data_IF_940408307977
#
_entry.id   IF_940408307977
#
_cell.length_a   1.000
_cell.length_b   1.000
_cell.length_c   1.000
_cell.angle_alpha   90.00
_cell.angle_beta   90.00
_cell.angle_gamma   90.00
#
_symmetry.space_group_name_H-M   'P 1'
#
loop_
_entity.id
_entity.type
_entity.pdbx_description
1 polymer ?
#
# COMPACT_ATOMS: atom_id res chain seq x y z
N UNK A 1 22.58 -9.97 29.72
CA UNK A 1 20.99 -9.74 29.73
C UNK A 1 21.18 -8.14 29.48
N UNK A 2 20.56 -7.66 28.34
CA UNK A 2 20.24 -6.34 28.05
C UNK A 2 19.61 -6.32 26.51
N UNK A 3 18.12 -6.74 27.18
CA UNK A 3 16.81 -6.43 26.19
C UNK A 3 16.77 -5.26 25.65
N UNK A 4 17.02 -5.12 24.20
CA UNK A 4 16.51 -3.86 23.26
C UNK A 4 15.12 -4.34 23.15
N UNK A 5 13.83 -4.20 23.57
CA UNK A 5 12.56 -3.57 23.38
C UNK A 5 12.80 -2.77 22.00
N UNK A 6 12.15 -2.47 20.93
CA UNK A 6 12.34 -1.98 19.98
C UNK A 6 10.91 -1.66 19.27
N UNK A 7 9.61 -1.79 20.30
CA UNK A 7 8.10 -1.82 19.96
C UNK A 7 7.83 -0.53 19.97
N UNK A 8 8.59 0.38 19.02
CA UNK A 8 7.86 1.31 18.56
C UNK A 8 7.37 1.19 17.54
N UNK A 9 6.36 2.27 17.22
CA UNK A 9 5.13 2.55 16.27
C UNK A 9 6.00 2.98 14.65
N UNK A 10 7.40 3.38 14.84
CA UNK A 10 8.06 3.48 13.86
C UNK A 10 8.23 2.40 13.31
N UNK A 11 8.46 1.68 12.03
CA UNK A 11 9.12 0.62 11.50
C UNK A 11 10.68 0.70 11.99
N UNK A 12 11.03 -0.74 11.48
CA UNK A 12 12.88 -0.64 11.43
C UNK A 12 13.39 0.79 10.80
N UNK A 13 14.21 1.02 11.74
CA UNK A 13 15.25 2.48 11.15
C UNK A 13 15.96 1.74 9.64
N UNK A 14 16.00 0.70 9.96
CA UNK A 14 17.37 -0.11 9.22
C UNK A 14 16.01 -0.35 7.72
N UNK A 15 14.99 -0.75 7.89
CA UNK A 15 14.22 -0.98 6.49
C UNK A 15 13.73 0.71 6.07
N UNK A 16 13.73 1.67 6.92
CA UNK A 16 13.43 2.94 6.46
C UNK A 16 14.10 3.55 5.23
N UNK A 17 15.39 2.49 5.88
CA UNK A 17 17.20 3.32 5.07
C UNK A 17 17.05 3.00 3.82
N UNK A 18 16.71 1.37 4.02
CA UNK A 18 16.66 0.69 2.68
C UNK A 18 15.42 1.36 1.71
N UNK A 19 14.39 1.04 1.84
CA UNK A 19 13.07 2.23 1.07
C UNK A 19 13.53 3.31 0.64
N UNK A 20 14.55 3.81 0.86
CA UNK A 20 14.94 5.68 0.66
C UNK A 20 15.92 5.04 -0.72
N UNK A 21 16.43 4.03 -0.86
CA UNK A 21 17.29 4.09 -1.82
C UNK A 21 17.20 2.88 -2.72
N UNK A 22 15.99 2.56 -2.57
CA UNK A 22 15.19 1.51 -3.55
C UNK A 22 14.91 1.57 -5.00
N UNK A 23 15.42 1.15 -5.51
CA UNK A 23 15.06 1.07 -7.43
C UNK A 23 13.48 0.55 -7.30
N UNK A 24 12.94 0.55 -8.51
CA UNK A 24 11.50 0.57 -8.74
C UNK A 24 11.76 -1.21 -9.01
N UNK A 25 12.67 -1.89 -9.40
CA UNK A 25 12.60 -2.96 -9.48
C UNK A 25 13.05 -3.80 -7.57
N UNK A 26 13.61 -3.28 -7.03
CA UNK A 26 13.84 -4.09 -5.59
C UNK A 26 12.63 -3.23 -4.86
N UNK A 27 11.49 -2.77 -5.30
CA UNK A 27 10.44 -2.29 -4.46
C UNK A 27 9.51 -3.49 -5.12
N UNK A 28 9.70 -3.66 -6.46
CA UNK A 28 8.49 -5.08 -7.20
C UNK A 28 9.30 -5.81 -6.64
N UNK A 29 10.10 -6.50 -6.17
CA UNK A 29 10.55 -7.83 -5.85
C UNK A 29 10.86 -8.29 -4.32
N UNK A 30 11.25 -6.89 -3.30
CA UNK A 30 10.63 -7.02 -2.12
C UNK A 30 9.00 -6.55 -1.56
N UNK A 31 8.24 -6.29 -2.68
CA UNK A 31 6.71 -5.96 -2.28
C UNK A 31 6.55 -7.62 -2.79
N UNK A 32 6.62 -8.85 -3.69
CA UNK A 32 6.71 -10.35 -3.87
C UNK A 32 6.61 -11.02 -2.98
N UNK A 33 7.93 -10.59 -2.49
CA UNK A 33 8.16 -11.31 -1.36
C UNK A 33 7.65 -11.64 -0.24
N UNK A 34 7.15 -9.88 0.53
CA UNK A 34 6.50 -9.95 1.53
C UNK A 34 5.16 -10.47 1.25
N UNK A 35 4.41 -10.21 0.02
CA UNK A 35 3.31 -10.42 -0.75
C UNK A 35 3.00 -12.53 -0.12
N UNK A 36 4.07 -12.88 -0.39
CA UNK A 36 4.39 -14.65 -0.42
C UNK A 36 4.40 -15.10 0.66
N UNK A 37 5.10 -14.33 1.79
CA UNK A 37 5.71 -14.79 3.20
C UNK A 37 4.51 -14.52 3.70
N UNK A 38 3.38 -13.37 3.78
CA UNK A 38 1.84 -13.20 4.55
C UNK A 38 1.16 -13.93 3.72
N UNK A 39 1.18 -14.50 2.68
CA UNK A 39 0.38 -15.69 2.07
C UNK A 39 0.62 -17.28 3.00
N UNK A 40 1.85 -17.58 2.79
CA UNK A 40 2.08 -18.84 3.21
C UNK A 40 2.19 -18.26 4.96
N UNK A 41 2.29 -17.57 5.53
CA UNK A 41 1.88 -17.43 6.80
C UNK A 41 0.11 -17.20 7.53
N UNK A 42 -0.46 -16.46 6.74
CA UNK A 42 -1.97 -16.98 6.20
C UNK A 42 -2.28 -17.94 6.63
N UNK A 43 -2.09 -19.14 5.81
CA UNK A 43 -2.24 -20.36 5.62
C UNK A 43 -1.84 -21.00 6.49
N UNK A 44 -0.85 -21.30 7.36
CA UNK A 44 -0.63 -22.05 8.05
C UNK A 44 -1.12 -21.66 9.34
N UNK A 45 -1.96 -20.27 9.78
CA UNK A 45 -2.55 -19.88 10.54
C UNK A 45 -3.96 -20.56 10.67
N UNK A 46 -4.42 -20.53 9.31
CA UNK A 46 -5.83 -21.19 9.33
C UNK A 46 -5.79 -22.95 9.18
N UNK A 47 -4.57 -23.53 8.76
CA UNK A 47 -4.70 -24.75 9.14
C UNK A 47 -4.16 -25.36 10.24
N UNK A 48 -3.14 -24.73 10.68
CA UNK A 48 -3.54 -25.05 12.71
C UNK A 48 -4.47 -25.06 13.33
N UNK A 49 -5.18 -24.08 13.21
CA UNK A 49 -6.74 -23.66 14.05
C UNK A 49 -7.07 -23.23 14.94
N UNK A 50 -5.67 -23.19 15.79
CA UNK A 50 -5.30 -23.09 17.67
C UNK A 50 -5.38 -21.44 17.59
N UNK A 51 -6.01 -21.26 18.65
CA UNK A 51 -6.01 -19.64 19.36
C UNK A 51 -4.53 -19.45 19.93
N UNK A 52 -3.59 -20.60 20.37
CA UNK A 52 -2.52 -20.08 20.65
C UNK A 52 -1.80 -20.17 19.29
N UNK A 53 -1.56 -21.45 18.70
CA UNK A 53 -0.71 -20.40 17.49
C UNK A 53 -1.20 -19.12 16.49
N UNK A 54 -2.07 -19.10 16.32
CA UNK A 54 -2.89 -17.75 16.25
C UNK A 54 -1.94 -16.66 16.83
N UNK A 55 -2.04 -16.44 18.16
CA UNK A 55 -1.22 -15.47 19.20
C UNK A 55 0.34 -15.63 18.75
N UNK A 56 0.75 -16.92 18.96
CA UNK A 56 2.23 -17.02 18.51
C UNK A 56 2.79 -16.19 17.51
N UNK A 57 2.26 -16.62 16.02
CA UNK A 57 2.45 -15.91 14.91
C UNK A 57 2.20 -14.71 14.59
N UNK A 58 0.63 -13.51 15.49
CA UNK A 58 0.32 -12.42 15.22
C UNK A 58 1.36 -11.18 15.66
N UNK A 59 2.35 -11.02 15.82
CA UNK A 59 3.30 -10.35 15.63
C UNK A 59 4.16 -10.02 14.28
N UNK A 60 4.27 -11.67 13.97
CA UNK A 60 4.86 -11.99 12.54
C UNK A 60 4.02 -11.10 11.38
N UNK A 61 2.26 -11.85 11.52
CA UNK A 61 1.19 -10.97 10.75
C UNK A 61 1.68 -9.45 10.30
N UNK A 62 1.06 -9.13 11.75
CA UNK A 62 1.42 -7.79 11.89
C UNK A 62 2.37 -6.53 11.46
N UNK A 63 3.81 -7.08 11.42
CA UNK A 63 4.91 -6.87 11.06
C UNK A 63 4.83 -6.75 9.27
N UNK A 64 4.42 -8.20 8.51
CA UNK A 64 4.33 -7.85 7.51
C UNK A 64 3.74 -7.32 6.43
N UNK A 65 2.13 -7.64 7.36
CA UNK A 65 1.20 -6.93 6.80
C UNK A 65 1.62 -4.81 6.63
N UNK A 66 2.13 -4.43 7.94
CA UNK A 66 2.65 -3.03 7.60
C UNK A 66 4.06 -2.92 6.56
N UNK A 67 5.01 -3.60 6.86
CA UNK A 67 5.87 -3.55 5.48
C UNK A 67 5.10 -3.76 4.35
N UNK A 68 4.11 -5.16 3.88
CA UNK A 68 3.97 -4.72 2.51
C UNK A 68 2.49 -3.56 2.42
N UNK A 69 2.09 -3.27 3.18
CA UNK A 69 1.18 -1.76 3.11
C UNK A 69 2.14 -0.69 2.37
N UNK A 70 3.44 -0.30 3.32
CA UNK A 70 4.01 0.59 3.34
C UNK A 70 5.12 0.48 1.71
N UNK A 71 5.14 -1.17 1.08
CA UNK A 71 5.51 -1.07 0.04
C UNK A 71 4.98 -0.71 -0.98
N UNK A 72 3.25 -1.52 -0.78
CA UNK A 72 2.08 -0.75 -1.92
C UNK A 72 1.92 0.67 -2.06
N UNK A 73 1.63 1.12 -0.91
CA UNK A 73 1.88 2.69 -1.06
C UNK A 73 3.05 3.63 -1.23
N UNK A 74 4.30 3.18 -1.48
CA UNK A 74 5.27 3.81 -1.87
C UNK A 74 5.05 3.41 -3.01
N UNK A 75 4.92 2.34 -3.96
CA UNK A 75 4.66 2.01 -5.22
C UNK A 75 3.43 3.68 -5.86
N UNK A 76 2.61 2.86 -5.26
CA UNK A 76 1.46 4.02 -6.10
C UNK A 76 1.74 4.99 -5.81
N UNK A 77 1.68 6.12 -4.62
CA UNK A 77 2.22 7.28 -4.45
C UNK A 77 3.01 7.71 -5.63
N UNK A 78 4.35 7.00 -5.49
CA UNK A 78 4.94 7.14 -6.77
C UNK A 78 4.27 7.31 -8.68
N UNK A 79 3.86 6.94 -8.73
CA UNK A 79 2.95 6.14 -9.88
C UNK A 79 1.71 7.34 -10.06
N UNK A 80 0.96 7.80 -8.94
CA UNK A 80 0.14 8.77 -9.12
C UNK A 80 0.91 10.78 -9.36
N UNK A 81 2.22 10.32 -8.23
CA UNK A 81 3.01 11.54 -8.79
C UNK A 81 3.50 12.12 -10.01
N UNK A 82 3.84 10.48 -10.73
CA UNK A 82 3.82 11.12 -12.58
C UNK A 82 2.79 11.20 -12.90
N UNK A 83 1.67 10.41 -12.76
CA UNK A 83 0.43 10.00 -13.41
C UNK A 83 -0.61 11.72 -13.73
N UNK A 84 -0.33 12.39 -12.37
CA UNK A 84 -1.23 13.38 -11.78
C UNK A 84 -0.77 14.70 -11.81
N UNK A 85 -1.11 16.00 -11.88
CA UNK A 85 -0.67 17.08 -11.28
C UNK A 85 -0.39 17.05 -9.53
N UNK A 86 0.37 17.53 -9.37
CA UNK A 86 1.10 17.29 -7.73
C UNK A 86 0.08 18.22 -7.11
N UNK A 87 -1.12 18.53 -6.90
CA UNK A 87 -1.94 19.07 -5.77
C UNK A 87 -1.79 18.60 -4.35
N UNK A 88 -1.25 17.74 -4.00
CA UNK A 88 -0.86 17.18 -2.45
C UNK A 88 0.73 17.09 -2.39
N UNK A 89 1.04 17.29 -0.96
CA UNK A 89 2.56 17.40 -0.71
C UNK A 89 2.88 15.82 -0.47
N UNK A 90 3.73 15.34 -0.79
CA UNK A 90 4.86 14.36 -0.40
C UNK A 90 4.44 13.72 0.92
N UNK A 91 4.27 12.39 1.38
CA UNK A 91 4.50 11.81 2.48
C UNK A 91 6.41 12.08 2.89
N UNK A 92 5.91 12.99 4.22
CA UNK A 92 7.73 13.70 4.61
C UNK A 92 8.05 12.09 5.43
N UNK A 93 8.11 10.99 5.26
CA UNK A 93 8.38 9.94 5.72
C UNK A 93 7.46 8.42 5.02
N UNK A 94 7.94 7.30 5.75
CA UNK A 94 7.53 5.91 5.58
C UNK A 94 6.68 5.26 6.11
N UNK A 95 6.46 5.96 6.81
CA UNK A 95 5.02 5.72 7.80
C UNK A 95 3.82 5.36 7.30
N UNK A 96 2.91 4.30 6.80
CA UNK A 96 1.84 3.93 6.22
C UNK A 96 0.53 5.10 5.89
N UNK A 97 0.36 5.49 7.45
CA UNK A 97 -0.49 6.75 7.41
C UNK A 97 -0.25 7.77 6.68
N UNK A 98 1.03 8.00 6.40
CA UNK A 98 1.30 9.32 6.02
C UNK A 98 1.79 8.77 4.71
N UNK A 99 1.78 7.96 4.32
CA UNK A 99 2.05 7.63 2.93
C UNK A 99 0.91 7.06 2.20
N UNK A 100 -0.69 6.78 2.92
CA UNK A 100 -1.47 6.91 2.64
C UNK A 100 -2.67 8.02 2.57
N UNK A 101 -2.35 8.92 3.31
CA UNK A 101 -2.97 10.77 3.53
C UNK A 101 -2.37 10.70 2.40
N UNK A 102 -1.15 10.76 1.70
CA UNK A 102 -0.94 11.27 0.16
C UNK A 102 -1.65 10.57 -0.88
N UNK A 103 -1.54 9.34 -1.11
CA UNK A 103 -2.71 8.58 -1.83
C UNK A 103 -3.99 9.43 -1.92
N UNK A 104 -4.87 9.62 -0.75
CA UNK A 104 -6.13 9.08 -0.64
C UNK A 104 -6.57 10.72 -1.29
N UNK A 105 -5.77 11.56 -0.59
CA UNK A 105 -5.67 13.58 -0.89
C UNK A 105 -5.35 13.20 -2.76
N UNK A 106 -4.80 12.67 -2.53
CA UNK A 106 -4.31 12.90 -4.63
C UNK A 106 -5.27 12.33 -5.37
N UNK A 107 -6.01 10.98 -4.71
CA UNK A 107 -7.05 10.46 -5.52
C UNK A 107 -8.32 10.86 -5.54
N UNK A 108 -8.94 11.87 -4.26
CA UNK A 108 -10.09 12.54 -4.00
C UNK A 108 -9.85 14.19 -4.77
N UNK A 109 -8.86 14.31 -4.63
CA UNK A 109 -8.64 15.72 -6.04
C UNK A 109 -8.70 15.07 -7.44
N UNK A 110 -8.30 14.40 -8.22
CA UNK A 110 -8.36 13.79 -9.54
C UNK A 110 -9.66 13.19 -9.37
N UNK A 111 -10.60 13.12 -8.38
CA UNK A 111 -12.29 12.86 -8.91
C UNK A 111 -12.88 13.53 -7.56
N UNK A 112 -13.27 14.71 -7.49
CA UNK A 112 -13.62 15.25 -6.15
C UNK A 112 -15.46 14.64 -6.68
N UNK A 113 -16.18 14.31 -7.52
CA UNK A 113 -16.96 13.65 -7.72
C UNK A 113 -17.16 12.40 -7.41
N UNK A 114 -16.41 11.57 -7.37
CA UNK A 114 -16.50 10.13 -6.45
C UNK A 114 -16.94 10.09 -5.23
N UNK A 115 -18.27 9.43 -5.61
CA UNK A 115 -19.19 9.13 -4.13
C UNK A 115 -19.12 8.10 -4.28
N UNK A 116 -18.30 7.10 -4.77
CA UNK A 116 -18.63 5.45 -4.15
C UNK A 116 -17.82 5.24 -3.07
N UNK A 117 -17.66 5.73 -2.31
CA UNK A 117 -17.19 5.91 -0.94
C UNK A 117 -15.82 4.65 -0.68
N UNK A 118 -15.83 4.25 -1.65
CA UNK A 118 -14.22 3.12 -1.82
C UNK A 118 -13.13 3.67 -1.06
N UNK A 119 -12.55 4.67 -1.18
CA UNK A 119 -11.27 5.65 -0.53
C UNK A 119 -12.06 5.84 0.70
N UNK A 120 -13.03 5.91 1.46
CA UNK A 120 -13.13 5.88 2.68
C UNK A 120 -13.39 4.61 3.44
N UNK A 121 -13.78 3.42 2.76
CA UNK A 121 -13.80 2.13 3.32
C UNK A 121 -12.39 1.58 3.31
N UNK A 122 -11.29 1.71 2.43
CA UNK A 122 -9.75 1.49 2.33
C UNK A 122 -9.09 2.73 3.54
N UNK A 123 -9.89 3.90 3.59
CA UNK A 123 -9.45 4.04 5.11
C UNK A 123 -9.86 3.57 6.43
N UNK A 124 -10.93 3.54 6.13
CA UNK A 124 -11.20 2.26 7.89
C UNK A 124 -10.23 1.41 8.24
N UNK A 125 -10.23 0.66 6.68
CA UNK A 125 -9.57 -0.82 6.60
C UNK A 125 -7.91 -0.95 6.97
N UNK A 126 -7.47 0.62 6.67
CA UNK A 126 -5.86 0.79 6.98
C UNK A 126 -5.72 1.61 8.16
N UNK A 127 -6.70 1.91 8.82
CA UNK A 127 -6.96 2.55 9.83
C UNK A 127 -6.80 1.19 11.27
N UNK A 128 -7.85 0.34 10.88
CA UNK A 128 -8.14 -0.77 11.18
C UNK A 128 -6.95 -1.52 11.37
N UNK A 129 -6.36 -1.96 10.46
CA UNK A 129 -5.19 -3.14 10.53
C UNK A 129 -4.14 -2.15 10.76
N UNK A 130 -3.59 -0.83 11.01
CA UNK A 130 -2.69 -0.48 11.80
C UNK A 130 -2.85 -0.31 13.49
N UNK A 131 -4.03 0.15 14.09
CA UNK A 131 -4.42 -0.28 15.26
C UNK A 131 -4.67 -1.45 15.97
N UNK A 132 -4.72 -2.23 15.61
CA UNK A 132 -3.90 -3.87 15.69
C UNK A 132 -3.46 -4.43 16.78
N UNK A 133 -3.58 -4.88 17.53
CA UNK A 133 -2.60 -6.26 18.35
C UNK A 133 -2.59 -7.09 18.32
N UNK A 134 -1.79 -7.97 19.07
CA UNK A 134 -1.94 -9.56 18.32
C UNK A 134 -2.48 -9.99 19.21
N UNK A 135 -3.06 -9.26 20.22
CA UNK A 135 -4.39 -10.00 20.82
C UNK A 135 -5.64 -10.07 19.86
N UNK A 136 -5.90 -9.25 19.34
CA UNK A 136 -7.03 -8.86 18.34
C UNK A 136 -6.78 -10.07 17.17
N UNK A 137 -5.87 -10.73 16.78
CA UNK A 137 -5.73 -12.35 16.21
C UNK A 137 -5.51 -13.46 17.04
N UNK A 138 -6.12 -13.27 17.66
CA UNK A 138 -6.42 -14.93 19.06
C UNK A 138 -7.07 -15.78 18.50
N UNK A 139 -7.61 -16.16 17.28
CA UNK A 139 -7.79 -16.93 16.64
C UNK A 139 -8.52 -17.14 14.99
N UNK A 140 -8.38 -18.04 14.44
CA UNK A 140 -8.44 -18.42 12.87
C UNK A 140 -9.72 -17.38 12.39
N UNK A 141 -10.59 -17.38 12.90
CA UNK A 141 -11.96 -16.28 11.88
C UNK A 141 -10.93 -14.96 12.49
N UNK A 142 -10.94 -14.40 13.23
CA UNK A 142 -10.35 -13.23 13.48
C UNK A 142 -8.90 -12.82 12.34
N UNK A 143 -8.11 -14.02 12.06
CA UNK A 143 -7.23 -13.74 11.21
C UNK A 143 -8.08 -14.03 9.87
N UNK A 144 -9.31 -14.11 9.41
CA UNK A 144 -9.76 -14.66 8.05
C UNK A 144 -10.49 -13.10 7.69
N UNK A 145 -11.10 -12.82 8.94
CA UNK A 145 -11.49 -11.03 8.77
C UNK A 145 -10.05 -10.23 8.84
N UNK A 146 -9.70 -10.23 9.37
CA UNK A 146 -8.18 -9.16 8.80
C UNK A 146 -7.34 -9.14 7.54
N UNK A 147 -7.51 -10.48 7.61
CA UNK A 147 -6.95 -11.01 6.10
C UNK A 147 -7.76 -10.48 4.74
N UNK A 148 -9.42 -10.47 4.70
CA UNK A 148 -10.18 -10.00 3.72
C UNK A 148 -10.08 -8.26 3.54
N UNK A 149 -9.89 -7.76 4.59
CA UNK A 149 -9.54 -6.50 5.19
C UNK A 149 -8.59 -5.95 4.15
N UNK A 150 -7.43 -6.77 4.53
CA UNK A 150 -6.01 -6.31 3.57
C UNK A 150 -6.54 -6.81 2.29
N UNK A 151 -7.03 -7.86 1.68
CA UNK A 151 -7.19 -7.75 0.35
C UNK A 151 -8.13 -6.67 -0.26
N UNK A 152 -9.21 -5.89 0.61
CA UNK A 152 -9.75 -5.42 0.16
C UNK A 152 -8.96 -3.54 -0.06
N UNK A 153 -8.51 -3.47 0.54
CA UNK A 153 -6.83 -2.57 0.45
C UNK A 153 -5.96 -2.21 -0.61
N UNK A 154 -5.68 -3.74 -0.71
CA UNK A 154 -5.09 -4.32 -1.57
C UNK A 154 -5.51 -4.43 -3.24
N UNK A 155 -6.94 -4.36 -3.55
CA UNK A 155 -7.90 -4.27 -4.36
C UNK A 155 -7.90 -2.83 -4.92
N UNK A 156 -8.24 -1.84 -3.94
CA UNK A 156 -8.46 -0.59 -4.02
C UNK A 156 -7.10 -0.10 -4.50
N UNK A 157 -6.16 -0.22 -3.85
CA UNK A 157 -4.30 0.09 -3.91
C UNK A 157 -4.58 -0.08 -5.65
N UNK A 158 -4.79 -1.68 -6.05
CA UNK A 158 -4.73 -1.70 -7.74
C UNK A 158 -5.48 -0.91 -8.59
N UNK A 159 -7.02 -0.56 -8.48
CA UNK A 159 -7.58 0.35 -9.11
C UNK A 159 -6.41 1.84 -9.24
N UNK A 160 -6.52 2.50 -8.19
CA UNK A 160 -5.35 3.28 -7.88
C UNK A 160 -4.36 3.31 -8.93
N UNK A 161 -3.46 2.17 -9.13
CA UNK A 161 -2.84 1.84 -10.16
C UNK A 161 -3.18 2.00 -11.77
N UNK A 162 -4.17 1.07 -12.00
CA UNK A 162 -4.55 1.11 -13.03
C UNK A 162 -5.08 2.46 -13.46
N UNK A 163 -6.14 3.54 -12.65
CA UNK A 163 -6.08 4.66 -12.69
C UNK A 163 -4.92 5.97 -13.32
N UNK A 164 -3.68 5.45 -12.53
CA UNK A 164 -2.88 6.06 -13.03
C UNK A 164 -2.31 5.78 -14.17
N UNK A 165 -1.68 4.69 -14.48
CA UNK A 165 -1.46 4.42 -15.83
C UNK A 165 -2.15 4.89 -16.92
N UNK A 166 -3.81 4.55 -16.81
CA UNK A 166 -4.42 5.15 -17.71
C UNK A 166 -3.81 6.68 -18.16
N UNK A 167 -4.31 7.16 -17.14
CA UNK A 167 -3.85 8.81 -17.45
C UNK A 167 -2.54 8.91 -18.01
N UNK A 168 -1.43 8.46 -17.58
CA UNK A 168 -0.52 8.77 -18.37
C UNK A 168 -0.40 8.22 -19.99
N UNK A 169 -1.28 6.94 -20.18
CA UNK A 169 -1.17 6.89 -21.66
C UNK A 169 -2.08 7.40 -22.04
N UNK A 170 -3.36 8.40 -21.50
CA UNK A 170 -3.73 9.47 -22.08
C UNK A 170 -2.85 11.01 -22.23
N UNK A 171 -2.37 11.09 -21.55
CA UNK A 171 -1.38 12.46 -21.60
C UNK A 171 -0.22 12.06 -22.51
N UNK A 172 0.22 10.76 -22.88
CA UNK A 172 1.19 10.17 -23.86
C UNK A 172 0.43 10.50 -25.36
N UNK A 173 -0.79 9.99 -25.43
CA UNK A 173 -1.66 9.63 -26.70
C UNK A 173 -1.99 11.82 -27.13
N UNK A 174 -2.47 12.80 -26.21
CA UNK A 174 -2.42 13.84 -26.04
C UNK A 174 -1.30 14.41 -26.96
N UNK A 175 -0.48 14.21 -26.36
CA UNK A 175 1.19 15.00 -26.68
C UNK A 175 1.85 14.07 -28.09
N UNK A 176 1.36 13.32 -28.03
CA UNK A 176 1.14 12.33 -29.94
C UNK A 176 0.59 13.07 -30.81
N UNK A 177 -0.38 13.34 -30.52
CA UNK A 177 -1.37 14.13 -31.56
C UNK A 177 -1.13 15.84 -31.36
N UNK A 178 -0.55 16.34 -30.51
CA UNK A 178 -0.40 17.79 -30.85
C UNK A 178 1.30 17.59 -31.90
N UNK A 179 1.83 16.61 -31.38
CA UNK A 179 3.14 16.39 -32.34
C UNK A 179 2.76 16.60 -33.81
N UNK A 180 1.77 15.48 -34.43
CA UNK A 180 1.00 15.32 -35.41
C UNK A 180 0.65 16.58 -36.33
N UNK A 181 -0.37 17.14 -35.18
CA UNK A 181 -1.21 18.18 -35.69
C UNK A 181 -0.11 19.08 -36.19
N UNK A 182 1.06 19.48 -35.59
CA UNK A 182 1.92 20.88 -35.91
C UNK A 182 2.47 19.86 -36.93
N UNK A 183 2.91 18.86 -37.17
CA UNK A 183 3.62 18.74 -38.20
C UNK A 183 2.97 18.84 -39.34
N UNK A 184 1.78 18.82 -39.61
CA UNK A 184 1.03 18.78 -40.49
C UNK A 184 0.55 20.20 -40.67
N UNK A 185 0.40 20.93 -39.83
CA UNK A 185 0.29 22.25 -39.91
C UNK A 185 1.41 23.55 -40.41
N UNK A 186 2.79 23.10 -40.65
CA UNK A 186 3.82 23.49 -41.34
C UNK A 186 3.88 22.92 -42.48
N UNK A 187 3.05 21.92 -42.86
CA UNK A 187 3.15 21.78 -44.92
C UNK A 187 2.27 23.24 -45.64
#
# INVERSE_FOLDING_TARGET
MSGSSHDGPAGDPGEAASLRGATPYDLWLWRQETAQRLEDLCARLLDAGTAEGCRAAAPEFLRLTRRFLTLRLTGVAADRRQAFEQRVPPAGGLAVAALWAEVFWAARAAAPEDGSGVLEEADAAIRGLLGLSPADLAGPEAVRTWWARLQQVEETLAGLEVQAQAALEARREAYEDALEVRRSGTS
#
